data_IF_416389003912
#
_entry.id   IF_416389003912
#
_cell.length_a   1.000
_cell.length_b   1.000
_cell.length_c   1.000
_cell.angle_alpha   90.00
_cell.angle_beta   90.00
_cell.angle_gamma   90.00
#
_symmetry.space_group_name_H-M   'P 1'
#
loop_
_entity.id
_entity.type
_entity.pdbx_description
1 polymer ?
#
# COMPACT_ATOMS: atom_id res chain seq x y z
N UNK A 1 -18.68 -58.00 6.98
CA UNK A 1 -17.96 -56.99 7.85
C UNK A 1 -18.12 -55.97 7.12
N UNK A 2 -18.64 -54.78 7.53
CA UNK A 2 -18.74 -53.78 7.06
C UNK A 2 -18.08 -53.10 6.90
N UNK A 3 -17.18 -51.83 6.54
CA UNK A 3 -16.20 -50.73 6.84
C UNK A 3 -17.14 -49.66 6.88
N UNK A 4 -16.77 -49.31 8.16
CA UNK A 4 -17.47 -47.68 8.86
C UNK A 4 -17.18 -46.38 8.19
N UNK A 5 -17.96 -45.75 7.65
CA UNK A 5 -18.08 -44.86 6.77
C UNK A 5 -17.36 -43.56 7.83
N UNK A 6 -16.36 -42.90 7.41
CA UNK A 6 -15.77 -41.22 7.44
C UNK A 6 -17.07 -40.50 7.62
N UNK A 7 -16.87 -39.66 8.87
CA UNK A 7 -17.71 -38.37 8.91
C UNK A 7 -17.17 -37.38 8.15
N UNK A 8 -17.98 -37.14 7.56
CA UNK A 8 -17.79 -35.85 6.43
C UNK A 8 -17.86 -34.72 7.11
N UNK A 9 -16.38 -34.12 7.43
CA UNK A 9 -16.23 -32.59 7.83
C UNK A 9 -17.24 -31.84 6.79
N UNK A 10 -18.11 -31.34 7.50
CA UNK A 10 -19.06 -30.44 6.69
C UNK A 10 -18.60 -29.10 6.81
N UNK A 11 -17.80 -28.53 5.85
CA UNK A 11 -17.25 -27.08 5.82
C UNK A 11 -18.85 -26.38 6.22
N UNK A 12 -18.83 -25.53 7.27
CA UNK A 12 -19.84 -24.45 7.43
C UNK A 12 -19.52 -23.04 6.92
N UNK A 13 -19.88 -22.94 5.24
CA UNK A 13 -19.75 -21.76 5.16
C UNK A 13 -18.96 -20.46 5.96
N UNK A 14 -17.62 -20.23 5.26
CA UNK A 14 -16.89 -19.29 5.39
C UNK A 14 -17.74 -17.89 4.34
N UNK A 15 -18.48 -17.63 4.58
CA UNK A 15 -19.05 -17.01 3.61
C UNK A 15 -19.48 -15.46 3.82
N UNK A 16 -19.29 -15.10 5.31
CA UNK A 16 -20.19 -13.49 5.70
C UNK A 16 -18.62 -12.82 4.84
N UNK A 17 -19.40 -12.13 3.91
CA UNK A 17 -18.29 -10.80 3.53
C UNK A 17 -18.28 -9.88 4.63
N UNK A 18 -16.80 -9.62 4.79
CA UNK A 18 -16.50 -8.13 5.93
C UNK A 18 -16.91 -7.25 5.22
N UNK A 19 -18.10 -6.96 4.06
CA UNK A 19 -18.86 -6.18 3.77
C UNK A 19 -20.15 -5.89 4.02
N UNK A 20 -20.72 -6.72 5.12
CA UNK A 20 -22.14 -6.88 5.33
C UNK A 20 -22.98 -5.49 6.15
N UNK A 21 -23.03 -4.67 5.83
CA UNK A 21 -23.57 -3.38 6.46
C UNK A 21 -25.11 -3.59 6.34
N UNK A 22 -25.41 -4.20 7.47
CA UNK A 22 -26.55 -4.70 8.35
C UNK A 22 -27.69 -3.64 8.80
N UNK A 23 -26.66 -2.85 9.14
CA UNK A 23 -27.70 -1.53 10.18
C UNK A 23 -28.40 -0.46 8.53
N UNK A 24 -29.21 -0.57 8.89
CA UNK A 24 -30.11 0.70 7.94
C UNK A 24 -29.73 2.27 8.37
N UNK A 25 -29.40 2.27 9.94
CA UNK A 25 -28.63 3.48 10.18
C UNK A 25 -27.66 3.69 9.53
N UNK A 26 -26.73 2.29 9.14
CA UNK A 26 -25.10 3.16 9.19
C UNK A 26 -25.30 3.12 6.94
N UNK A 27 -26.57 3.04 6.65
CA UNK A 27 -26.54 3.08 4.93
C UNK A 27 -26.91 3.73 5.20
N UNK A 28 -28.26 5.04 5.90
CA UNK A 28 -28.24 6.44 5.52
C UNK A 28 -27.11 7.75 5.94
N UNK A 29 -26.46 7.14 7.21
CA UNK A 29 -24.70 8.22 7.36
C UNK A 29 -24.44 7.97 6.04
N UNK A 30 -24.00 6.56 5.30
CA UNK A 30 -23.12 6.74 4.48
C UNK A 30 -23.39 7.33 3.10
N UNK A 31 -24.79 7.61 2.87
CA UNK A 31 -25.46 8.07 1.69
C UNK A 31 -25.15 9.88 2.21
N UNK A 32 -25.37 10.31 3.18
CA UNK A 32 -25.29 11.82 3.93
C UNK A 32 -23.94 11.75 3.35
N UNK A 33 -23.13 10.99 3.96
CA UNK A 33 -21.86 11.31 3.45
C UNK A 33 -21.06 11.41 2.63
N UNK A 34 -21.90 10.87 1.24
CA UNK A 34 -21.41 10.91 0.16
C UNK A 34 -21.88 11.86 -0.36
N UNK A 35 -23.29 12.27 -0.21
CA UNK A 35 -23.83 13.17 -0.90
C UNK A 35 -23.03 14.53 -0.19
N UNK A 36 -22.56 14.99 0.99
CA UNK A 36 -21.42 15.80 1.61
C UNK A 36 -20.29 16.15 0.97
N UNK A 37 -19.87 15.14 0.48
CA UNK A 37 -18.82 15.37 -0.43
C UNK A 37 -19.32 15.56 -1.79
N UNK A 38 -20.03 14.69 -2.78
CA UNK A 38 -20.92 15.69 -4.10
C UNK A 38 -20.55 17.06 -3.98
N UNK A 39 -21.43 17.23 -2.80
CA UNK A 39 -21.56 19.15 -2.68
C UNK A 39 -20.34 19.94 -2.36
N UNK A 40 -19.73 19.06 -1.58
CA UNK A 40 -17.90 19.86 -2.04
C UNK A 40 -17.44 19.89 -2.59
N UNK A 41 -17.67 18.44 -3.82
CA UNK A 41 -16.64 18.80 -4.99
C UNK A 41 -17.46 19.93 -5.86
N UNK A 42 -18.63 20.21 -6.24
CA UNK A 42 -19.43 21.01 -6.89
C UNK A 42 -19.09 22.68 -6.42
N UNK A 43 -18.79 22.83 -5.26
CA UNK A 43 -18.20 23.80 -4.94
C UNK A 43 -17.33 24.18 -4.88
N UNK A 44 -15.66 23.25 -5.39
CA UNK A 44 -14.72 23.68 -6.01
C UNK A 44 -14.81 24.58 -7.47
N UNK A 45 -13.85 25.58 -7.16
CA UNK A 45 -14.04 26.71 -8.16
C UNK A 45 -13.31 25.79 -9.90
N UNK A 46 -14.03 25.98 -10.85
CA UNK A 46 -13.31 25.11 -12.17
C UNK A 46 -11.81 25.40 -12.06
N UNK A 47 -11.37 24.07 -11.83
CA UNK A 47 -10.02 24.35 -12.29
C UNK A 47 -9.44 25.09 -13.76
N UNK A 48 -8.99 25.49 -13.35
CA UNK A 48 -8.56 26.35 -14.58
C UNK A 48 -8.01 25.56 -15.69
N UNK A 49 -8.78 25.48 -16.88
CA UNK A 49 -8.48 25.02 -18.16
C UNK A 49 -7.39 25.35 -18.95
N UNK A 50 -7.16 24.32 -19.16
CA UNK A 50 -5.55 23.76 -20.01
C UNK A 50 -5.53 24.70 -20.95
N UNK A 51 -4.94 25.46 -20.89
CA UNK A 51 -4.69 26.13 -22.42
C UNK A 51 -3.49 25.49 -23.36
N UNK A 52 -4.02 24.33 -24.36
CA UNK A 52 -3.69 24.29 -25.32
C UNK A 52 -3.89 25.54 -26.24
N UNK A 53 -2.54 25.38 -26.88
CA UNK A 53 -2.06 26.44 -27.84
C UNK A 53 -0.82 25.60 -28.36
N UNK A 54 -0.52 25.58 -29.71
CA UNK A 54 0.19 25.02 -30.70
C UNK A 54 1.72 25.58 -30.84
N UNK A 55 2.57 24.20 -30.94
CA UNK A 55 3.91 24.06 -31.67
C UNK A 55 4.15 25.17 -32.09
N UNK A 56 5.87 25.34 -31.97
CA UNK A 56 6.83 26.51 -32.80
C UNK A 56 8.38 26.16 -32.60
N UNK A 57 9.37 25.10 -33.20
CA UNK A 57 10.76 24.88 -33.37
C UNK A 57 11.35 26.07 -33.04
N UNK A 58 13.17 25.63 -33.03
CA UNK A 58 14.24 26.15 -33.32
C UNK A 58 14.70 26.99 -32.02
N UNK A 59 16.04 26.97 -31.98
CA UNK A 59 16.70 26.40 -32.38
C UNK A 59 18.55 26.91 -31.73
N UNK A 60 19.66 26.44 -31.20
CA UNK A 60 20.85 26.56 -31.03
C UNK A 60 21.34 27.11 -29.70
N UNK A 61 22.24 26.86 -28.86
CA UNK A 61 23.49 27.26 -28.16
C UNK A 61 24.71 28.21 -29.31
N UNK A 62 25.05 28.79 -28.63
CA UNK A 62 26.12 28.33 -27.27
C UNK A 62 26.62 29.37 -26.71
N UNK A 63 27.33 28.28 -25.84
CA UNK A 63 28.34 29.32 -24.77
C UNK A 63 28.99 30.78 -24.45
N UNK A 64 29.44 31.22 -22.87
CA UNK A 64 29.97 30.89 -22.57
C UNK A 64 30.16 31.44 -20.76
N UNK A 65 31.35 31.01 -19.89
CA UNK A 65 31.41 31.16 -18.83
C UNK A 65 31.63 32.72 -18.01
N UNK A 66 30.98 32.78 -16.60
CA UNK A 66 32.03 33.14 -15.55
C UNK A 66 31.17 33.39 -14.42
N UNK A 67 31.83 32.54 -13.47
CA UNK A 67 32.11 32.88 -11.82
C UNK A 67 30.53 33.19 -10.84
N UNK A 68 31.25 32.28 -9.81
CA UNK A 68 30.72 32.62 -8.20
C UNK A 68 30.99 33.38 -7.99
N UNK A 69 29.93 34.30 -6.76
CA UNK A 69 30.03 34.86 -5.60
C UNK A 69 28.63 34.55 -5.16
N UNK A 70 29.03 33.92 -3.41
CA UNK A 70 27.26 34.14 -3.31
C UNK A 70 28.25 34.62 -1.87
N UNK A 71 26.72 35.28 -0.94
CA UNK A 71 25.75 35.22 -0.43
C UNK A 71 24.98 36.34 0.02
N UNK A 72 23.79 36.42 -0.41
CA UNK A 72 22.83 37.46 0.22
C UNK A 72 21.37 36.76 1.07
N UNK A 73 21.32 36.65 1.66
CA UNK A 73 20.17 35.65 2.82
C UNK A 73 19.34 36.91 2.75
N UNK A 74 17.89 36.65 2.24
CA UNK A 74 16.13 36.99 1.88
C UNK A 74 15.85 35.98 3.27
N UNK A 75 15.44 36.03 4.04
CA UNK A 75 14.36 35.55 5.22
C UNK A 75 13.14 36.11 4.57
N UNK A 76 11.88 35.14 4.32
CA UNK A 76 10.75 35.45 4.42
C UNK A 76 10.29 36.12 5.96
N UNK A 77 9.14 37.10 6.29
CA UNK A 77 8.70 37.17 7.68
C UNK A 77 7.90 35.67 8.46
N UNK A 78 7.88 35.80 9.70
CA UNK A 78 7.35 35.27 10.56
C UNK A 78 6.02 35.17 10.50
N UNK A 79 5.23 34.19 10.14
CA UNK A 79 3.84 33.88 9.85
C UNK A 79 3.48 33.35 11.52
N UNK A 80 3.00 34.23 11.82
CA UNK A 80 2.37 33.56 13.47
C UNK A 80 1.75 32.50 13.14
N UNK A 81 1.58 31.85 14.41
CA UNK A 81 0.82 30.47 14.81
C UNK A 81 -0.35 30.80 14.47
N UNK A 82 -1.47 29.49 13.97
CA UNK A 82 -3.42 29.74 13.91
C UNK A 82 -3.63 30.05 15.51
N UNK A 83 -4.36 31.05 15.80
CA UNK A 83 -4.63 31.24 16.85
C UNK A 83 -5.91 30.64 18.07
N UNK A 84 -5.70 29.61 17.87
CA UNK A 84 -6.10 28.47 18.65
C UNK A 84 -5.03 28.30 20.05
N UNK A 85 -3.62 28.50 19.69
CA UNK A 85 -2.43 27.95 21.25
C UNK A 85 -2.48 29.85 21.32
N UNK A 86 -3.02 30.28 21.98
CA UNK A 86 -2.78 31.19 22.99
C UNK A 86 -2.56 31.29 24.44
N UNK A 87 -1.83 31.24 25.33
CA UNK A 87 -1.77 30.40 26.75
C UNK A 87 -2.53 31.73 27.25
N UNK A 88 -2.77 32.59 26.76
CA UNK A 88 -3.38 33.76 27.96
C UNK A 88 -5.26 34.04 28.29
N UNK A 89 -5.24 33.28 29.27
CA UNK A 89 -5.98 33.83 30.38
C UNK A 89 -7.67 32.56 30.10
N UNK A 90 -8.11 32.46 31.34
CA UNK A 90 -7.53 32.53 33.03
C UNK A 90 -8.12 31.13 33.36
N UNK A 91 -6.82 30.79 34.45
CA UNK A 91 -7.25 29.53 35.63
C UNK A 91 -8.57 30.28 36.30
N UNK A 92 -10.12 29.46 35.84
CA UNK A 92 -11.27 29.99 36.45
C UNK A 92 -11.48 28.99 37.48
N UNK A 93 -11.64 28.96 38.78
CA UNK A 93 -12.46 28.84 39.73
C UNK A 93 -12.07 27.33 40.20
N UNK A 94 -10.89 27.41 41.20
CA UNK A 94 -11.73 26.58 42.31
C UNK A 94 -13.27 26.75 42.54
N UNK A 95 -13.72 25.60 42.83
CA UNK A 95 -15.23 25.37 43.32
C UNK A 95 -15.13 24.10 44.45
N UNK A 96 -14.91 24.61 45.89
CA UNK A 96 -14.80 24.25 46.84
C UNK A 96 -15.75 22.71 46.99
N UNK A 97 -15.56 21.55 47.68
CA UNK A 97 -15.59 20.19 47.88
C UNK A 97 -16.79 20.66 48.28
N UNK A 98 -18.32 20.27 47.85
CA UNK A 98 -19.06 20.16 48.28
C UNK A 98 -19.92 18.48 48.52
N UNK A 99 -19.81 17.92 49.73
CA UNK A 99 -19.46 16.14 49.79
C UNK A 99 -21.38 15.85 49.20
N UNK A 100 -21.31 15.24 48.18
CA UNK A 100 -22.31 14.30 47.97
C UNK A 100 -22.01 13.12 47.23
N UNK A 101 -21.65 12.17 48.31
CA UNK A 101 -21.77 10.86 47.95
C UNK A 101 -23.25 10.27 47.44
N UNK A 102 -23.21 10.00 46.35
CA UNK A 102 -23.70 9.31 45.70
C UNK A 102 -22.81 7.64 45.26
N UNK A 103 -23.25 6.50 45.25
CA UNK A 103 -22.48 5.65 45.42
C UNK A 103 -23.21 5.28 43.91
N UNK A 104 -21.92 5.43 43.13
CA UNK A 104 -22.02 4.41 41.76
C UNK A 104 -20.83 3.58 41.86
N UNK A 105 -20.80 2.23 41.46
CA UNK A 105 -19.85 1.33 41.20
C UNK A 105 -19.03 2.23 40.40
N UNK A 106 -17.46 2.14 40.98
CA UNK A 106 -16.45 2.93 39.67
C UNK A 106 -16.94 1.68 38.20
N UNK A 107 -17.35 2.05 37.01
CA UNK A 107 -17.66 1.43 36.24
C UNK A 107 -16.26 1.25 35.88
N UNK A 108 -15.53 -0.01 36.12
CA UNK A 108 -14.30 0.09 35.89
C UNK A 108 -14.33 -0.14 34.07
N UNK A 109 -14.41 0.30 33.05
CA UNK A 109 -14.30 0.52 31.97
C UNK A 109 -12.89 -0.20 32.00
N UNK A 110 -13.34 -1.24 30.85
CA UNK A 110 -12.28 -2.81 30.78
C UNK A 110 -10.88 -1.86 29.58
N UNK A 111 -10.40 -1.64 30.54
CA UNK A 111 -8.66 -1.09 29.50
C UNK A 111 -8.44 -2.09 29.38
N UNK A 112 -8.18 -2.84 29.99
CA UNK A 112 -7.61 -4.58 29.32
C UNK A 112 -8.20 -4.79 28.10
N UNK A 113 -9.20 -4.55 28.04
CA UNK A 113 -9.87 -4.98 26.66
C UNK A 113 -9.40 -4.35 25.23
N UNK A 114 -9.86 -2.84 25.76
CA UNK A 114 -9.41 -1.77 24.66
C UNK A 114 -7.61 -1.71 24.42
N UNK A 115 -7.01 -2.04 25.36
CA UNK A 115 -5.52 -2.58 24.93
C UNK A 115 -5.20 -3.82 24.53
N UNK A 116 -5.90 -4.54 24.54
CA UNK A 116 -5.58 -5.89 23.77
C UNK A 116 -5.79 -5.63 22.51
N UNK A 117 -7.28 -4.66 22.38
CA UNK A 117 -7.51 -4.94 20.68
C UNK A 117 -6.99 -3.43 19.79
N UNK A 118 -6.06 -2.98 20.43
CA UNK A 118 -5.00 -1.70 19.98
C UNK A 118 -3.92 -2.81 19.84
N UNK A 119 -3.38 -3.92 20.68
CA UNK A 119 -1.75 -4.54 20.61
C UNK A 119 -2.31 -5.60 19.27
N UNK A 120 -3.42 -6.15 19.17
CA UNK A 120 -4.21 -6.76 17.75
C UNK A 120 -3.90 -5.80 16.64
N UNK A 121 -4.56 -4.64 16.82
CA UNK A 121 -4.54 -3.71 15.72
C UNK A 121 -2.88 -3.65 15.12
N UNK A 122 -2.19 -3.04 16.23
CA UNK A 122 -0.62 -2.94 15.53
C UNK A 122 -0.28 -4.08 15.13
N UNK A 123 -0.52 -5.15 15.46
CA UNK A 123 0.16 -6.72 15.18
C UNK A 123 -0.19 -6.89 13.84
N UNK A 124 -1.23 -6.49 13.39
CA UNK A 124 -2.54 -6.90 12.24
C UNK A 124 -1.51 -5.91 11.20
N UNK A 125 -1.53 -4.69 11.67
CA UNK A 125 -1.01 -3.78 11.20
C UNK A 125 0.42 -3.64 10.34
N UNK A 126 1.37 -4.47 11.22
CA UNK A 126 2.41 -4.72 11.11
C UNK A 126 3.11 -5.76 10.17
N UNK A 127 1.88 -6.69 10.41
CA UNK A 127 1.76 -8.01 9.37
C UNK A 127 1.31 -7.16 7.89
N UNK A 128 0.52 -7.00 8.49
CA UNK A 128 -0.14 -6.00 6.44
C UNK A 128 0.96 -5.05 5.66
N UNK A 129 1.22 -4.70 6.57
CA UNK A 129 2.59 -3.90 5.91
C UNK A 129 4.18 -4.61 5.40
N UNK A 130 4.50 -5.49 5.94
CA UNK A 130 5.12 -6.36 5.94
C UNK A 130 4.39 -7.06 4.50
N UNK A 131 4.12 -7.67 4.63
CA UNK A 131 3.33 -7.88 3.36
C UNK A 131 3.06 -7.35 2.33
N UNK A 132 2.30 -6.23 2.36
CA UNK A 132 2.10 -5.32 0.94
C UNK A 132 3.95 -4.78 0.56
N UNK A 133 5.02 -5.18 1.45
CA UNK A 133 6.32 -5.08 1.01
C UNK A 133 6.64 -5.90 0.26
N UNK A 134 6.48 -6.87 0.56
CA UNK A 134 6.94 -8.27 0.02
C UNK A 134 6.04 -8.33 -1.18
N UNK A 135 5.07 -8.50 -1.09
CA UNK A 135 4.03 -8.05 -2.79
C UNK A 135 4.66 -7.28 -3.73
N UNK A 136 4.62 -5.97 -2.79
CA UNK A 136 5.66 -4.86 -4.11
C UNK A 136 6.76 -5.29 -4.52
N UNK A 137 7.56 -5.73 -3.76
CA UNK A 137 9.18 -6.67 -4.20
C UNK A 137 8.66 -7.61 -4.99
N UNK A 138 7.78 -8.36 -5.10
CA UNK A 138 7.71 -9.48 -5.68
C UNK A 138 7.10 -9.36 -7.36
N UNK A 139 5.94 -8.44 -6.84
CA UNK A 139 5.38 -7.97 -7.74
C UNK A 139 6.64 -6.91 -8.99
N UNK A 140 7.53 -6.17 -8.67
CA UNK A 140 8.05 -5.59 -9.21
C UNK A 140 9.15 -6.51 -10.06
N UNK A 141 9.92 -7.57 -9.70
CA UNK A 141 10.81 -8.07 -9.85
C UNK A 141 10.30 -9.25 -10.86
N UNK A 142 9.00 -9.52 -10.97
CA UNK A 142 8.41 -10.82 -11.65
C UNK A 142 8.05 -9.40 -12.75
N UNK A 143 7.87 -8.84 -12.79
CA UNK A 143 7.68 -7.66 -14.23
C UNK A 143 8.33 -7.00 -14.49
N UNK A 144 9.54 -6.86 -14.24
CA UNK A 144 11.13 -6.71 -14.70
C UNK A 144 11.76 -7.89 -15.80
N UNK A 145 11.53 -9.38 -14.95
CA UNK A 145 11.94 -10.71 -15.58
C UNK A 145 11.66 -10.68 -16.79
N UNK A 146 9.53 -10.69 -16.10
CA UNK A 146 9.13 -10.88 -17.68
C UNK A 146 9.54 -9.90 -19.06
N UNK A 147 9.09 -8.88 -18.37
CA UNK A 147 9.56 -7.79 -19.49
C UNK A 147 10.79 -8.24 -20.12
N UNK A 148 12.24 -8.81 -19.73
CA UNK A 148 13.16 -9.43 -20.27
C UNK A 148 12.97 -10.57 -21.37
N UNK A 149 12.27 -11.53 -20.71
CA UNK A 149 11.88 -12.45 -21.07
C UNK A 149 11.58 -12.41 -22.80
N UNK A 150 12.16 -12.92 -23.64
CA UNK A 150 12.01 -12.64 -25.70
C UNK A 150 10.43 -13.65 -25.48
N UNK A 151 9.72 -13.19 -26.04
CA UNK A 151 8.62 -14.00 -26.31
C UNK A 151 8.67 -15.53 -27.51
N UNK A 152 9.54 -14.70 -28.62
CA UNK A 152 10.13 -16.33 -29.33
C UNK A 152 10.61 -16.97 -28.82
N UNK A 153 11.31 -17.01 -27.41
CA UNK A 153 11.77 -17.96 -26.48
C UNK A 153 10.84 -18.94 -25.64
N UNK A 154 9.42 -18.40 -25.71
CA UNK A 154 9.08 -19.09 -24.49
C UNK A 154 9.18 -20.53 -25.03
N UNK A 155 9.17 -21.35 -24.05
CA UNK A 155 8.86 -22.76 -24.54
C UNK A 155 7.35 -23.46 -25.11
N UNK A 156 7.81 -23.83 -26.14
CA UNK A 156 6.68 -24.61 -26.91
C UNK A 156 6.39 -25.77 -26.41
N UNK A 157 5.23 -26.27 -26.67
CA UNK A 157 4.56 -27.42 -26.27
C UNK A 157 5.21 -28.49 -27.00
N UNK A 158 5.78 -28.42 -28.31
CA UNK A 158 6.45 -29.57 -28.84
C UNK A 158 8.40 -29.28 -28.39
N UNK A 159 8.60 -28.76 -27.49
CA UNK A 159 10.03 -28.52 -27.04
C UNK A 159 11.03 -28.09 -27.56
N UNK A 160 10.59 -28.05 -29.34
CA UNK A 160 11.23 -27.55 -30.54
C UNK A 160 12.51 -26.39 -30.43
N UNK A 161 12.15 -25.41 -28.86
CA UNK A 161 13.10 -24.30 -29.11
C UNK A 161 13.72 -24.49 -27.68
N UNK A 162 13.42 -25.52 -26.95
CA UNK A 162 14.15 -25.86 -25.35
C UNK A 162 15.40 -24.80 -25.41
N UNK A 163 16.54 -25.01 -26.13
CA UNK A 163 17.92 -24.36 -26.21
C UNK A 163 18.16 -23.35 -26.20
N UNK A 164 16.87 -22.32 -27.25
CA UNK A 164 16.45 -20.98 -27.01
C UNK A 164 15.96 -20.27 -25.70
N UNK A 165 14.96 -21.18 -25.21
CA UNK A 165 14.37 -21.20 -23.88
C UNK A 165 15.40 -21.29 -22.47
N UNK A 166 15.81 -21.73 -23.02
CA UNK A 166 17.09 -22.20 -22.00
C UNK A 166 17.81 -21.17 -21.63
N UNK A 167 18.73 -20.80 -22.31
CA UNK A 167 19.31 -19.27 -22.62
C UNK A 167 18.96 -18.47 -22.20
N UNK A 168 17.33 -18.49 -22.57
CA UNK A 168 16.84 -17.39 -22.26
C UNK A 168 16.12 -17.02 -20.72
N UNK A 169 16.43 -18.26 -19.82
CA UNK A 169 15.88 -18.32 -18.41
C UNK A 169 17.56 -17.55 -18.27
N UNK A 170 18.49 -18.31 -18.43
CA UNK A 170 19.90 -17.58 -17.66
C UNK A 170 19.98 -16.14 -18.12
N UNK A 171 19.72 -15.46 -19.09
CA UNK A 171 19.75 -14.23 -19.69
C UNK A 171 19.04 -13.86 -18.32
N UNK A 172 17.74 -13.92 -18.19
CA UNK A 172 16.81 -13.08 -17.80
C UNK A 172 17.07 -13.12 -15.81
N UNK A 173 17.95 -14.27 -15.57
CA UNK A 173 18.16 -14.72 -13.96
C UNK A 173 19.16 -13.99 -14.01
N UNK A 174 20.08 -13.67 -14.90
CA UNK A 174 21.62 -13.15 -14.37
C UNK A 174 21.39 -11.31 -13.98
N UNK A 175 20.10 -10.69 -13.93
CA UNK A 175 20.07 -8.92 -13.61
C UNK A 175 18.87 -9.88 -12.59
N UNK A 176 18.07 -10.37 -12.90
CA UNK A 176 17.07 -10.40 -11.83
C UNK A 176 16.98 -11.42 -10.73
N UNK A 177 17.42 -11.92 -10.34
CA UNK A 177 18.01 -13.11 -9.76
C UNK A 177 19.32 -13.48 -8.95
N UNK A 178 19.35 -14.45 -8.52
CA UNK A 178 20.97 -14.67 -7.66
C UNK A 178 22.18 -14.70 -8.86
N UNK A 179 21.34 -14.94 -10.28
CA UNK A 179 22.57 -15.46 -11.04
C UNK A 179 22.48 -16.12 -12.26
N UNK A 180 22.87 -16.64 -13.04
CA UNK A 180 22.05 -17.56 -14.56
C UNK A 180 22.19 -18.77 -14.07
N UNK A 181 22.40 -19.48 -13.32
CA UNK A 181 22.34 -20.75 -12.42
C UNK A 181 21.15 -21.10 -11.69
N UNK A 182 20.54 -20.18 -11.42
CA UNK A 182 19.40 -19.66 -10.52
C UNK A 182 18.26 -20.53 -10.77
N UNK A 183 18.13 -21.11 -11.95
CA UNK A 183 17.01 -21.93 -11.83
C UNK A 183 17.82 -23.53 -12.17
N UNK A 184 18.78 -23.99 -12.18
CA UNK A 184 19.18 -25.16 -11.97
C UNK A 184 20.34 -25.23 -10.35
N UNK A 185 19.91 -24.31 -9.69
CA UNK A 185 20.67 -24.51 -8.17
C UNK A 185 19.52 -24.11 -7.32
N UNK A 186 19.92 -25.30 -5.89
CA UNK A 186 18.42 -24.95 -4.87
C UNK A 186 18.58 -23.73 -4.31
N UNK A 187 17.82 -23.29 -4.47
CA UNK A 187 17.15 -21.81 -3.46
C UNK A 187 16.62 -21.92 -2.30
N UNK A 188 17.34 -21.27 -1.30
CA UNK A 188 16.81 -21.39 0.45
C UNK A 188 16.45 -20.21 0.41
N UNK A 189 16.35 -18.92 -0.53
CA UNK A 189 15.60 -17.75 -0.21
C UNK A 189 14.13 -17.82 -1.19
N UNK A 190 13.43 -18.05 -0.30
CA UNK A 190 11.76 -17.87 -0.42
C UNK A 190 11.36 -16.48 -1.48
N UNK A 191 11.99 -15.48 -1.22
CA UNK A 191 11.25 -14.76 -2.27
C UNK A 191 12.36 -14.64 -3.42
N UNK A 192 13.16 -14.99 -3.72
CA UNK A 192 13.94 -15.70 -5.14
C UNK A 192 13.02 -16.52 -5.46
N UNK A 193 12.65 -17.69 -4.66
CA UNK A 193 11.98 -19.06 -5.22
C UNK A 193 11.01 -18.51 -5.95
N UNK A 194 10.10 -17.39 -4.95
CA UNK A 194 8.75 -16.92 -5.68
C UNK A 194 8.88 -16.51 -7.12
N UNK A 195 10.14 -15.28 -7.13
CA UNK A 195 10.17 -14.46 -8.66
C UNK A 195 10.58 -15.63 -9.23
N UNK A 196 11.38 -16.53 -9.21
CA UNK A 196 11.82 -17.63 -10.26
C UNK A 196 10.26 -18.31 -10.20
N UNK A 197 10.15 -19.33 -9.75
CA UNK A 197 9.10 -19.92 -10.25
C UNK A 197 7.67 -18.91 -11.38
N UNK A 198 7.52 -17.90 -10.48
CA UNK A 198 6.61 -16.62 -11.50
C UNK A 198 7.18 -16.98 -12.89
N UNK A 199 8.38 -16.23 -13.08
CA UNK A 199 9.28 -16.23 -14.28
C UNK A 199 9.11 -17.68 -15.11
N UNK A 200 9.44 -18.55 -14.46
CA UNK A 200 9.61 -20.25 -15.08
C UNK A 200 8.22 -20.41 -15.28
N UNK A 201 7.28 -20.53 -14.82
CA UNK A 201 5.88 -20.66 -15.41
C UNK A 201 5.35 -19.71 -16.86
N UNK A 202 5.56 -18.15 -16.65
CA UNK A 202 5.34 -17.54 -17.96
C UNK A 202 6.15 -17.87 -18.70
N UNK A 203 7.28 -18.56 -18.87
CA UNK A 203 8.26 -18.36 -20.11
C UNK A 203 7.59 -19.71 -20.65
N UNK A 204 6.49 -20.12 -20.03
CA UNK A 204 5.90 -21.94 -21.10
C UNK A 204 4.53 -21.19 -21.89
N UNK A 205 4.58 -22.32 -22.70
CA UNK A 205 2.98 -22.15 -23.94
C UNK A 205 2.34 -23.27 -23.09
#
# INVERSE_FOLDING_TARGET
MTPTPNPASTSKSVGASNWHINDISHRTRLAEDIALLQSNFEKLPPSPETTTGPEKQKGKAPMYKKKETAPVEVRPPPRGLPPHLDPRLPLNAMVAPHSQTDNFPPRTVNHMGLDERLAKEIRDFEEAEFHLKQSKLLGNAIQTANSQFRPENVLKADGSNFGNWYRNLAEVACPNLKGPRFFFEECHNSTYEKIGRAVLIAGID
#
